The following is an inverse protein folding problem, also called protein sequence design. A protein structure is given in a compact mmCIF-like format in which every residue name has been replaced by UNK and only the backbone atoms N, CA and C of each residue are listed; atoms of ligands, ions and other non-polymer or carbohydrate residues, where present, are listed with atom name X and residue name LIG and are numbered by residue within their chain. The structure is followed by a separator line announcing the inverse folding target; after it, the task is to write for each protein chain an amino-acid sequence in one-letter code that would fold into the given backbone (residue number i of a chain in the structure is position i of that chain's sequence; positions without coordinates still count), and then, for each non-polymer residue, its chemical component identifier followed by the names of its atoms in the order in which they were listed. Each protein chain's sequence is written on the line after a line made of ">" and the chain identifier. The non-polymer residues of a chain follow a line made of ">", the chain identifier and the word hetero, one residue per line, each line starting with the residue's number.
data_IF_492296226395
#
_entry.id   IF_492296226395
#
_cell.length_a   1.000
_cell.length_b   1.000
_cell.length_c   1.000
_cell.angle_alpha   90.00
_cell.angle_beta   90.00
_cell.angle_gamma   90.00
#
_symmetry.space_group_name_H-M   'P 1'
#
loop_
_entity.id
_entity.type
_entity.pdbx_description
1 polymer ?
#
# COMPACT_ATOMS: atom_id res chain seq x y z
N UNK A 1 5.41 -15.43 1.69
CA UNK A 1 5.74 -15.43 2.92
C UNK A 1 4.80 -14.99 3.66
N UNK A 2 5.06 -16.42 4.89
CA UNK A 2 3.92 -16.78 5.96
C UNK A 2 3.50 -15.54 6.61
N UNK A 3 4.09 -15.09 7.02
CA UNK A 3 3.81 -14.30 7.90
C UNK A 3 3.08 -12.58 7.49
N UNK A 4 3.49 -12.80 6.31
CA UNK A 4 2.19 -11.89 5.54
C UNK A 4 0.66 -12.50 5.46
N UNK A 5 0.99 -13.72 4.40
CA UNK A 5 -0.36 -14.27 4.00
C UNK A 5 -1.11 -14.51 5.78
N UNK A 6 -0.46 -14.93 6.69
CA UNK A 6 -1.31 -14.82 8.20
C UNK A 6 -2.11 -13.52 8.75
N UNK A 7 -1.14 -12.72 8.20
CA UNK A 7 -1.60 -10.86 8.91
C UNK A 7 -2.82 -10.57 7.65
N UNK A 8 -2.90 -10.93 6.71
CA UNK A 8 -3.76 -10.68 5.14
C UNK A 8 -5.05 -11.17 5.21
N UNK A 9 -5.05 -12.91 6.18
CA UNK A 9 -6.01 -13.51 6.62
C UNK A 9 -6.66 -13.08 7.33
N UNK A 10 -6.31 -12.09 8.39
CA UNK A 10 -6.52 -11.35 9.96
C UNK A 10 -7.48 -10.34 9.39
N UNK A 11 -6.93 -9.77 8.62
CA UNK A 11 -7.72 -8.41 8.25
C UNK A 11 -8.11 -8.50 7.12
N UNK A 12 -8.25 -9.09 5.75
CA UNK A 12 -8.49 -8.80 4.90
C UNK A 12 -10.14 -8.56 4.99
N UNK A 13 -11.34 -9.36 5.93
CA UNK A 13 -12.74 -8.70 5.64
C UNK A 13 -12.43 -7.48 6.02
N UNK A 14 -11.87 -6.74 7.47
CA UNK A 14 -11.54 -5.37 7.73
C UNK A 14 -11.44 -4.57 6.53
N UNK A 15 -9.97 -4.81 6.15
CA UNK A 15 -10.20 -3.94 5.06
C UNK A 15 -11.22 -3.27 4.08
N UNK A 16 -11.87 -5.05 3.57
CA UNK A 16 -12.60 -4.98 2.64
C UNK A 16 -13.72 -3.70 2.95
N UNK A 17 -13.95 -3.78 3.91
CA UNK A 17 -15.33 -3.13 4.31
C UNK A 17 -14.96 -1.77 5.14
N UNK A 18 -14.05 -1.09 5.04
CA UNK A 18 -13.74 0.12 5.68
C UNK A 18 -13.31 0.48 4.42
N UNK A 19 -12.79 0.53 3.58
CA UNK A 19 -12.49 0.64 2.07
C UNK A 19 -12.87 0.70 1.16
N UNK A 20 -14.09 -0.50 1.63
CA UNK A 20 -15.14 -0.83 0.00
C UNK A 20 -14.20 -1.53 -1.27
N UNK A 21 -13.44 -2.29 -0.70
CA UNK A 21 -12.61 -3.45 -1.58
C UNK A 21 -12.89 -4.73 -1.98
N UNK A 22 -12.67 -5.42 -2.93
CA UNK A 22 -12.90 -6.78 -2.74
C UNK A 22 -11.91 -7.13 -2.16
N UNK A 23 -11.91 -8.52 -2.25
CA UNK A 23 -11.26 -9.74 -1.85
C UNK A 23 -9.10 -9.62 -1.80
N UNK A 24 -9.59 -9.34 -3.37
CA UNK A 24 -8.14 -9.37 -4.05
C UNK A 24 -7.74 -8.21 -3.87
N UNK A 25 -8.22 -6.58 -4.38
CA UNK A 25 -7.48 -5.66 -4.01
C UNK A 25 -7.05 -5.33 -2.48
N UNK A 26 -8.23 -5.97 -1.60
CA UNK A 26 -8.00 -5.54 -0.66
C UNK A 26 -6.41 -6.36 -0.33
N UNK A 27 -6.10 -7.25 -0.33
CA UNK A 27 -4.95 -8.61 -0.21
C UNK A 27 -3.54 -7.27 -1.02
N UNK A 28 -4.04 -6.77 -2.00
CA UNK A 28 -3.21 -6.17 -2.84
C UNK A 28 -2.87 -4.89 -1.80
N UNK A 29 -3.52 -4.09 -1.49
CA UNK A 29 -3.36 -2.89 -0.76
C UNK A 29 -2.55 -3.20 0.34
N UNK A 30 -3.15 -4.35 1.15
CA UNK A 30 -2.56 -4.78 2.64
C UNK A 30 -1.08 -5.51 2.14
N UNK A 31 -0.62 -5.55 0.79
CA UNK A 31 0.52 -6.04 0.70
C UNK A 31 1.74 -5.30 0.91
N UNK A 32 1.02 -4.31 -0.37
CA UNK A 32 1.91 -2.78 -0.25
C UNK A 32 2.02 -1.95 1.32
N UNK A 33 1.25 -2.27 1.45
CA UNK A 33 1.40 -1.50 3.36
C UNK A 33 2.33 -1.98 3.98
N UNK A 34 2.69 -3.36 4.02
CA UNK A 34 2.78 -3.96 4.73
C UNK A 34 4.33 -4.18 4.46
N UNK A 35 4.65 -3.77 3.23
CA UNK A 35 6.15 -4.14 2.73
C UNK A 35 6.54 -2.76 3.03
N UNK A 36 5.71 -1.26 3.16
CA UNK A 36 6.34 -0.34 3.72
C UNK A 36 6.97 -0.14 5.37
N UNK A 37 5.35 -0.91 6.16
CA UNK A 37 6.21 -1.04 7.52
C UNK A 37 6.81 -2.03 7.65
N UNK A 38 6.89 -3.26 7.10
CA UNK A 38 8.36 -4.12 7.36
C UNK A 38 9.65 -3.24 6.99
N UNK A 39 9.80 -2.45 6.01
CA UNK A 39 11.16 -1.52 5.72
C UNK A 39 11.15 -0.74 7.16
N UNK A 40 10.66 0.26 7.25
CA UNK A 40 10.45 0.82 7.88
C UNK A 40 11.10 0.31 9.53
N UNK A 41 10.07 -0.62 9.60
CA UNK A 41 11.01 -1.64 10.95
C UNK A 41 11.92 -2.10 11.21
N UNK A 42 12.84 -2.82 10.07
CA UNK A 42 13.92 -3.12 9.96
C UNK A 42 15.03 -1.72 10.14
N UNK A 43 14.50 -0.84 9.64
CA UNK A 43 15.73 1.02 9.41
C UNK A 43 15.51 1.29 11.24
N UNK A 44 14.47 1.12 12.14
CA UNK A 44 14.36 1.46 12.92
C UNK A 44 15.21 0.72 14.22
N UNK A 45 14.88 -1.12 13.57
CA UNK A 45 15.22 -1.99 15.03
C UNK A 45 17.19 -1.98 14.48
N UNK A 46 17.38 -1.95 13.24
CA UNK A 46 18.88 -1.40 12.75
C UNK A 46 19.79 -0.20 13.00
N UNK A 47 18.58 0.83 13.62
CA UNK A 47 19.26 1.94 14.18
C UNK A 47 19.57 2.78 12.72
N UNK A 48 19.37 2.61 12.17
CA UNK A 48 19.46 3.51 10.55
C UNK A 48 18.38 4.16 10.12
N UNK A 49 17.35 4.29 10.63
CA UNK A 49 16.46 5.04 10.38
C UNK A 49 16.39 6.32 10.66
N UNK A 50 16.73 7.89 9.89
CA UNK A 50 16.89 8.82 9.60
C UNK A 50 15.82 9.81 9.96
N UNK A 51 14.47 9.50 10.39
CA UNK A 51 13.28 9.97 9.93
C UNK A 51 12.82 9.79 11.31
N UNK A 52 12.49 11.09 11.94
CA UNK A 52 11.33 11.13 13.62
C UNK A 52 10.38 10.54 13.22
N UNK A 53 9.70 10.24 14.28
CA UNK A 53 8.42 10.03 14.43
C UNK A 53 7.33 10.04 13.67
N UNK A 54 7.19 11.75 13.47
CA UNK A 54 6.27 12.42 13.12
C UNK A 54 6.07 12.03 11.57
N UNK A 55 7.42 12.52 11.08
CA UNK A 55 7.99 12.05 9.51
C UNK A 55 7.07 10.60 8.82
N UNK A 56 7.76 9.51 10.28
CA UNK A 56 7.08 8.06 10.14
C UNK A 56 5.52 7.99 9.48
N UNK A 57 4.90 9.07 10.96
CA UNK A 57 3.29 8.96 10.58
C UNK A 57 2.83 9.21 9.37
N UNK A 58 3.96 10.42 8.49
CA UNK A 58 3.38 11.27 7.50
C UNK A 58 3.27 10.27 6.75
N UNK A 59 4.83 9.45 6.32
CA UNK A 59 4.99 8.45 5.41
C UNK A 59 3.96 7.66 4.96
N UNK A 60 3.60 6.76 6.27
CA UNK A 60 2.42 5.61 6.41
C UNK A 60 1.07 6.41 5.92
N UNK A 61 0.57 7.64 6.05
CA UNK A 61 -0.55 8.30 5.71
C UNK A 61 -0.29 8.51 4.42
N UNK A 62 0.72 9.32 3.66
CA UNK A 62 0.41 9.42 2.58
C UNK A 62 0.60 8.11 1.68
N UNK A 63 1.30 6.96 1.80
CA UNK A 63 1.54 5.59 1.21
C UNK A 63 0.07 4.77 1.28
N UNK A 64 -0.89 4.86 2.19
CA UNK A 64 -2.02 4.76 2.22
C UNK A 64 -2.76 5.34 1.66
N UNK A 65 -3.04 6.54 1.52
CA UNK A 65 -3.86 7.35 0.71
C UNK A 65 -3.45 6.76 -0.53
N UNK A 66 -2.40 7.10 -0.86
CA UNK A 66 -2.02 6.98 -2.38
C UNK A 66 -2.75 6.16 -3.20
N UNK A 67 -2.22 4.81 -2.21
CA UNK A 67 -2.29 3.62 -2.89
C UNK A 67 -3.80 2.93 -3.10
N UNK A 68 -4.44 3.21 -1.88
CA UNK A 68 -6.11 3.21 -1.87
C UNK A 68 -6.87 4.09 -3.13
N UNK A 69 -6.03 5.24 -2.71
CA UNK A 69 -6.77 6.09 -4.35
C UNK A 69 -6.56 5.63 -6.23
N UNK A 70 -5.41 5.47 -6.29
CA UNK A 70 -4.86 4.56 -7.15
C UNK A 70 -5.88 3.26 -7.22
N UNK A 71 -5.97 2.43 -6.14
CA UNK A 71 -6.99 1.47 -6.62
C UNK A 71 -8.08 1.54 -6.78
N UNK A 72 -8.89 2.65 -6.63
CA UNK A 72 -10.34 2.85 -6.96
C UNK A 72 -9.96 4.26 -8.42
N UNK A 73 -9.15 4.33 -8.67
CA UNK A 73 -9.08 5.53 -9.84
C UNK A 73 -8.51 4.77 -10.76
N UNK A 74 -7.42 3.83 -10.67
CA UNK A 74 -7.51 3.08 -11.83
C UNK A 74 -7.40 1.85 -12.35
N UNK A 75 -8.60 1.75 -13.56
CA UNK A 75 -9.22 0.44 -13.56
C UNK A 75 -8.07 -0.62 -13.70
N UNK A 76 -8.26 -1.90 -13.02
CA UNK A 76 -7.35 -3.19 -13.19
C UNK A 76 -5.90 -2.36 -12.82
N UNK A 77 -5.93 -1.69 -12.36
CA UNK A 77 -4.62 -1.66 -11.24
C UNK A 77 -3.95 -2.76 -10.16
N UNK A 78 -4.88 -3.39 -9.76
CA UNK A 78 -4.44 -4.54 -8.85
C UNK A 78 -4.18 -5.74 -9.54
N UNK A 79 -5.02 -6.02 -10.99
CA UNK A 79 -4.76 -7.22 -11.51
C UNK A 79 -3.23 -7.08 -12.61
N UNK A 80 -2.85 -5.90 -12.95
CA UNK A 80 -1.89 -5.47 -13.32
C UNK A 80 -2.25 -5.49 -14.80
N UNK A 81 -3.76 -4.83 -15.35
CA UNK A 81 -4.64 -4.88 -16.33
C UNK A 81 -4.62 -3.31 -16.63
N UNK A 82 -3.16 -2.93 -17.36
CA UNK A 82 -2.85 -1.37 -17.21
C UNK A 82 -2.12 -1.37 -18.08
N UNK A 83 -1.84 0.12 -18.69
CA UNK A 83 -1.14 0.91 -19.35
C UNK A 83 -0.11 1.41 -18.83
N UNK A 84 1.40 1.07 -18.12
CA UNK A 84 1.94 1.78 -17.19
C UNK A 84 2.74 2.91 -17.64
N UNK A 85 2.97 2.92 -19.07
CA UNK A 85 3.75 4.12 -19.69
C UNK A 85 2.69 5.31 -20.22
N UNK A 86 1.46 4.93 -20.59
CA UNK A 86 -0.20 5.85 -20.67
C UNK A 86 -0.12 6.69 -19.13
N UNK A 87 -0.11 5.87 -17.88
CA UNK A 87 -0.38 6.48 -17.12
C UNK A 87 0.66 7.46 -16.27
N UNK A 88 1.74 6.97 -16.28
CA UNK A 88 2.92 8.15 -16.14
C UNK A 88 2.57 9.09 -17.12
N UNK A 89 2.38 9.18 -18.08
CA UNK A 89 2.58 10.69 -19.19
C UNK A 89 1.06 11.17 -18.87
N UNK A 90 0.31 10.32 -18.15
CA UNK A 90 -0.31 11.44 -17.74
C UNK A 90 -0.53 12.17 -16.23
N UNK A 91 0.16 11.44 -15.81
CA UNK A 91 0.86 11.82 -14.47
C UNK A 91 1.50 13.53 -14.65
N UNK A 92 2.60 13.12 -15.63
CA UNK A 92 3.80 14.46 -15.47
C UNK A 92 2.87 15.46 -16.28
N UNK A 93 1.46 15.29 -17.10
CA UNK A 93 0.65 16.50 -17.39
C UNK A 93 -0.17 17.56 -16.55
N UNK A 94 -0.11 16.56 -15.29
CA UNK A 94 -1.20 17.14 -14.43
C UNK A 94 0.19 18.25 -13.70
#
# INVERSE_FOLDING_TARGET
>A
MEALELSQNLVRESIMNIYNMNAYTADCYFRNLWLVAFSMATLIVTDDCPYTDKEISSIFTEMSLAVCKAYKEIPGLAKGNYDRDALFKELVRK
#
